data_IF_102958457480
#
_entry.id   IF_102958457480
#
_cell.length_a   1.000
_cell.length_b   1.000
_cell.length_c   1.000
_cell.angle_alpha   90.00
_cell.angle_beta   90.00
_cell.angle_gamma   90.00
#
_symmetry.space_group_name_H-M   'P 1'
#
loop_
_entity.id
_entity.type
_entity.pdbx_description
1 polymer ?
#
# COMPACT_ATOMS: atom_id res chain seq x y z
N UNK A 1 9.65 20.30 -9.05
CA UNK A 1 9.21 19.71 -7.71
C UNK A 1 9.85 18.74 -6.49
N UNK A 2 9.76 19.09 -5.38
CA UNK A 2 10.33 18.98 -4.29
C UNK A 2 9.72 17.28 -4.25
N UNK A 3 10.49 15.98 -5.04
CA UNK A 3 10.27 14.77 -5.22
C UNK A 3 10.08 14.16 -3.67
N UNK A 4 11.44 14.47 -3.06
CA UNK A 4 11.41 14.28 -1.74
C UNK A 4 10.19 14.38 -0.81
N UNK A 5 9.95 16.23 -1.07
CA UNK A 5 9.00 16.29 0.03
C UNK A 5 7.26 15.96 -0.53
N UNK A 6 7.68 15.82 -1.54
CA UNK A 6 6.19 14.77 -2.18
C UNK A 6 5.64 13.21 -1.79
N UNK A 7 7.13 12.40 -1.39
CA UNK A 7 7.06 11.19 -1.13
C UNK A 7 7.27 10.77 0.45
N UNK A 8 7.46 11.95 1.39
CA UNK A 8 7.17 12.78 2.30
C UNK A 8 5.65 12.43 2.95
N UNK A 9 5.27 13.22 1.93
CA UNK A 9 3.24 13.74 2.32
C UNK A 9 2.85 12.04 2.11
N UNK A 10 3.24 11.31 0.93
CA UNK A 10 2.76 9.89 1.09
C UNK A 10 3.07 8.90 2.02
N UNK A 11 4.30 8.55 2.47
CA UNK A 11 4.64 8.10 3.41
C UNK A 11 4.15 8.67 4.54
N UNK A 12 3.37 9.61 5.47
CA UNK A 12 2.93 10.43 6.15
C UNK A 12 1.25 9.97 6.37
N UNK A 13 0.75 10.01 4.94
CA UNK A 13 -0.34 8.99 4.46
C UNK A 13 -0.84 7.51 4.72
N UNK A 14 0.42 7.16 4.07
CA UNK A 14 0.98 5.40 4.83
C UNK A 14 0.71 5.13 5.91
N UNK A 15 1.27 6.05 6.83
CA UNK A 15 1.50 5.96 8.37
C UNK A 15 -0.02 6.17 9.22
N UNK A 16 -0.92 6.77 8.27
CA UNK A 16 -2.15 7.48 8.70
C UNK A 16 -3.41 5.91 8.67
N UNK A 17 -3.12 5.39 7.29
CA UNK A 17 -4.22 4.51 6.88
C UNK A 17 -3.59 3.07 7.55
N UNK A 18 -2.24 2.94 7.57
CA UNK A 18 -1.85 1.65 8.22
C UNK A 18 -2.30 1.50 10.00
N UNK A 19 -2.36 2.98 10.16
CA UNK A 19 -2.59 3.24 11.64
C UNK A 19 -4.82 3.16 11.82
N UNK A 20 -5.00 3.17 10.75
CA UNK A 20 -6.70 2.94 10.84
C UNK A 20 -7.00 1.82 10.45
N UNK A 21 -6.08 1.16 9.59
CA UNK A 21 -6.36 -0.48 9.10
C UNK A 21 -5.52 -1.15 10.79
N UNK A 22 -5.10 -0.95 11.57
CA UNK A 22 -4.65 -1.39 12.39
C UNK A 22 -5.75 -1.86 13.85
N UNK A 23 -6.17 -0.45 13.93
CA UNK A 23 -7.30 0.32 14.61
C UNK A 23 -8.77 -0.66 13.99
N UNK A 24 -8.73 -0.88 13.00
CA UNK A 24 -10.15 -1.57 12.44
C UNK A 24 -10.39 -2.73 12.71
N UNK A 25 -9.08 -3.62 12.63
CA UNK A 25 -8.57 -5.00 12.77
C UNK A 25 -8.78 -5.46 14.25
N UNK A 26 -8.03 -4.93 14.78
CA UNK A 26 -8.27 -5.12 16.59
C UNK A 26 -9.87 -4.80 17.15
N UNK A 27 -10.61 -3.81 16.22
CA UNK A 27 -12.05 -3.57 16.26
C UNK A 27 -13.15 -5.03 15.74
N UNK A 28 -12.49 -5.87 15.35
CA UNK A 28 -12.94 -6.94 14.44
C UNK A 28 -13.22 -5.98 13.10
N UNK A 29 -13.67 -5.08 12.29
CA UNK A 29 -13.90 -4.76 11.08
C UNK A 29 -13.25 -5.00 10.14
N UNK A 30 -13.24 -6.39 9.74
CA UNK A 30 -11.97 -6.68 8.72
C UNK A 30 -12.14 -6.07 7.69
N UNK A 31 -13.36 -5.89 6.81
CA UNK A 31 -13.45 -5.36 5.65
C UNK A 31 -13.14 -3.92 5.68
N UNK A 32 -13.09 -2.86 6.83
CA UNK A 32 -12.30 -1.80 6.88
C UNK A 32 -11.05 -1.61 6.86
N UNK A 33 -10.41 -3.08 7.93
CA UNK A 33 -8.71 -3.39 7.52
C UNK A 33 -8.51 -3.48 6.37
N UNK A 34 -9.10 -4.35 5.58
CA UNK A 34 -8.74 -4.85 4.04
C UNK A 34 -8.68 -3.60 3.11
N UNK A 35 -9.87 -2.29 3.22
CA UNK A 35 -9.74 -0.98 2.94
C UNK A 35 -8.79 -0.13 3.00
N UNK A 36 -8.58 0.01 4.77
CA UNK A 36 -7.03 0.59 4.73
C UNK A 36 -5.77 0.23 4.61
N UNK A 37 -5.75 -1.12 4.99
CA UNK A 37 -4.47 -1.97 3.68
C UNK A 37 -4.16 -1.51 2.47
N UNK A 38 -5.35 -1.40 1.95
CA UNK A 38 -4.74 -1.44 0.56
C UNK A 38 -4.96 0.21 0.28
N UNK A 39 -4.94 1.14 0.70
CA UNK A 39 -5.10 2.40 1.06
C UNK A 39 -3.66 2.86 1.50
N UNK A 40 -3.22 1.97 2.07
CA UNK A 40 -1.69 2.17 2.92
C UNK A 40 -0.71 1.61 1.58
N UNK A 41 -1.04 0.43 0.63
CA UNK A 41 0.04 0.48 0.12
C UNK A 41 -0.42 1.40 -1.41
N UNK A 42 -1.15 1.94 -1.93
CA UNK A 42 -1.48 2.79 -2.83
C UNK A 42 -0.54 4.27 -2.29
N UNK A 43 -0.26 4.70 -0.82
CA UNK A 43 0.08 5.57 -0.72
C UNK A 43 1.89 5.07 -0.58
N UNK A 44 2.24 3.52 -0.15
CA UNK A 44 3.47 2.98 -0.46
C UNK A 44 4.27 3.26 -1.80
N UNK A 45 3.30 2.86 -2.85
CA UNK A 45 3.20 3.00 -4.33
C UNK A 45 3.62 4.09 -4.42
N UNK A 46 3.11 5.49 -4.34
CA UNK A 46 3.00 6.92 -4.62
C UNK A 46 4.34 7.36 -4.05
N UNK A 47 4.73 6.58 -2.86
CA UNK A 47 6.15 7.44 -2.14
C UNK A 47 7.31 6.86 -2.65
N UNK A 48 7.50 5.57 -3.64
CA UNK A 48 8.02 4.61 -4.28
C UNK A 48 7.93 5.71 -5.55
N UNK A 49 7.11 6.08 -6.31
CA UNK A 49 7.20 6.26 -7.50
C UNK A 49 7.72 8.16 -7.43
N UNK A 50 7.36 8.69 -6.04
CA UNK A 50 8.15 10.04 -6.24
C UNK A 50 9.37 10.24 -5.85
N UNK A 51 9.89 9.58 -5.09
CA UNK A 51 11.21 9.23 -4.24
C UNK A 51 12.08 8.59 -6.10
N UNK A 52 11.90 8.18 -7.05
CA UNK A 52 12.63 7.91 -8.71
C UNK A 52 12.03 9.05 -9.32
N UNK A 53 11.01 10.33 -9.20
CA UNK A 53 10.01 11.62 -10.03
C UNK A 53 9.17 11.06 -11.13
N UNK A 54 8.55 10.41 -10.77
CA UNK A 54 7.43 9.77 -11.45
C UNK A 54 5.79 10.17 -10.50
N UNK A 55 5.23 10.84 -11.62
CA UNK A 55 4.02 11.09 -11.35
C UNK A 55 2.90 10.17 -11.73
N UNK A 56 2.31 10.02 -11.32
CA UNK A 56 0.76 9.29 -11.53
C UNK A 56 -0.16 10.14 -11.77
N UNK A 57 -0.45 10.24 -12.73
CA UNK A 57 -2.43 11.54 -13.05
C UNK A 57 -3.08 10.38 -13.09
N UNK A 58 -2.87 9.06 -13.51
CA UNK A 58 -4.39 8.65 -13.74
C UNK A 58 -3.86 7.06 -13.54
N UNK A 59 -5.11 6.10 -13.21
CA UNK A 59 -4.90 4.76 -12.79
C UNK A 59 -4.23 4.48 -11.23
N UNK A 60 -3.99 3.38 -11.73
CA UNK A 60 -3.76 2.78 -10.24
C UNK A 60 -2.16 2.79 -10.25
N UNK A 61 -1.45 3.89 -8.87
CA UNK A 61 -0.20 4.11 -8.63
C UNK A 61 0.60 2.53 -8.48
N UNK A 62 -0.07 1.50 -7.76
CA UNK A 62 0.61 0.14 -8.02
C UNK A 62 0.63 -0.32 -9.29
N UNK A 63 0.18 -0.52 -9.87
CA UNK A 63 0.27 -1.15 -10.93
C UNK A 63 1.72 0.15 -11.94
N UNK A 64 1.79 1.13 -11.77
CA UNK A 64 2.57 2.18 -12.53
C UNK A 64 4.18 1.64 -12.09
N UNK A 65 3.92 1.25 -10.54
CA UNK A 65 5.50 0.51 -10.17
C UNK A 65 6.03 -0.32 -11.08
N UNK A 66 5.57 -1.06 -11.93
CA UNK A 66 6.14 -1.53 -13.03
C UNK A 66 7.25 -1.16 -14.20
N UNK A 67 6.30 0.12 -14.33
CA UNK A 67 7.19 1.26 -14.88
C UNK A 67 8.58 1.56 -14.33
N UNK A 68 8.91 1.39 -13.05
CA UNK A 68 9.98 1.71 -12.37
C UNK A 68 11.63 0.18 -12.40
N UNK A 69 10.62 -1.05 -12.43
CA UNK A 69 10.95 -2.07 -12.22
C UNK A 69 11.93 -2.13 -13.59
N UNK A 70 11.04 -1.71 -14.54
CA UNK A 70 11.37 -1.98 -16.19
C UNK A 70 12.70 -0.58 -16.99
N UNK A 71 12.27 0.10 -15.98
CA UNK A 71 12.94 1.74 -16.43
C UNK A 71 13.95 2.27 -16.18
N UNK A 72 13.86 2.01 -14.13
CA UNK A 72 15.20 2.60 -13.67
C UNK A 72 16.65 1.12 -12.97
N UNK A 73 17.10 1.99 -12.48
CA UNK A 73 18.39 0.89 -11.98
C UNK A 73 18.31 0.84 -10.84
N UNK A 74 17.10 -0.22 -10.29
CA UNK A 74 17.11 -0.06 -8.84
C UNK A 74 17.81 -1.25 -8.70
N UNK A 75 17.95 -1.30 -6.87
CA UNK A 75 18.62 -2.79 -6.18
C UNK A 75 17.54 -3.83 -6.37
N UNK A 76 17.78 -4.73 -6.16
CA UNK A 76 17.25 -5.97 -5.93
C UNK A 76 16.21 -6.08 -4.63
N UNK A 77 16.53 -5.29 -3.62
CA UNK A 77 15.59 -5.10 -2.40
C UNK A 77 14.26 -4.34 -2.91
N UNK A 78 14.44 -3.54 -3.17
CA UNK A 78 13.66 -2.27 -3.87
C UNK A 78 12.91 -3.10 -5.11
N UNK A 79 13.11 -3.51 -5.70
CA UNK A 79 12.31 -4.52 -7.10
C UNK A 79 11.50 -5.45 -5.86
N UNK A 80 12.22 -6.32 -5.09
CA UNK A 80 11.76 -7.83 -4.14
C UNK A 80 9.84 -6.47 -3.72
N UNK A 81 10.64 -5.33 -2.82
CA UNK A 81 8.97 -4.55 -2.06
C UNK A 81 8.50 -4.10 -2.84
N UNK A 82 8.58 -3.80 -4.32
CA UNK A 82 7.84 -3.52 -5.15
C UNK A 82 6.78 -4.80 -5.72
N UNK A 83 7.18 -5.66 -6.00
CA UNK A 83 6.46 -6.94 -6.53
C UNK A 83 5.69 -7.20 -5.16
N UNK A 84 6.02 -7.87 -4.08
CA UNK A 84 5.13 -7.69 -3.10
C UNK A 84 4.35 -6.81 -2.76
N UNK A 85 4.29 -5.31 -2.79
CA UNK A 85 3.30 -4.46 -2.59
C UNK A 85 2.19 -4.86 -3.95
N UNK A 86 2.46 -5.09 -4.84
CA UNK A 86 1.89 -5.74 -5.86
C UNK A 86 1.35 -6.51 -5.97
N UNK A 87 1.38 -7.70 -5.61
CA UNK A 87 1.14 -9.00 -5.20
C UNK A 87 -0.10 -8.65 -4.63
N UNK A 88 0.41 -8.61 -2.88
CA UNK A 88 -0.55 -8.36 -1.95
C UNK A 88 -2.32 -7.16 -2.53
N UNK A 89 -1.35 -6.26 -3.18
CA UNK A 89 -2.40 -5.12 -3.79
C UNK A 89 -3.53 -6.02 -4.60
N UNK A 90 -3.33 -7.17 -5.08
CA UNK A 90 -3.81 -7.90 -5.97
C UNK A 90 -4.52 -8.65 -5.36
N UNK A 91 -4.23 -9.02 -4.23
CA UNK A 91 -5.25 -10.01 -3.47
C UNK A 91 -6.86 -8.86 -2.46
N UNK A 92 -5.75 -8.04 -1.85
CA UNK A 92 -7.08 -7.49 -1.87
C UNK A 92 -7.94 -6.19 -2.39
N UNK A 93 -7.12 -6.16 -3.47
CA UNK A 93 -8.28 -4.74 -4.58
C UNK A 93 -9.57 -5.41 -4.78
N UNK A 94 -9.69 -6.63 -4.90
CA UNK A 94 -11.06 -6.97 -5.68
C UNK A 94 -12.11 -7.12 -4.21
N UNK A 95 -11.93 -7.18 -2.80
CA UNK A 95 -12.46 -7.02 -1.58
C UNK A 95 -13.11 -6.08 -1.49
N UNK A 96 -12.51 -5.10 -2.06
CA UNK A 96 -12.89 -3.69 -1.89
C UNK A 96 -13.77 -3.40 -2.89
N UNK A 97 -14.27 -4.00 -4.14
CA UNK A 97 -14.86 -3.49 -5.14
C UNK A 97 -16.29 -4.16 -4.90
N UNK A 98 -16.20 -5.19 -4.45
CA UNK A 98 -17.55 -6.21 -4.36
C UNK A 98 -18.26 -5.76 -3.11
N UNK A 99 -18.29 -4.52 -2.38
CA UNK A 99 -19.49 -4.39 -1.33
C UNK A 99 -19.99 -2.95 -1.76
N UNK A 100 -20.85 -3.59 -2.73
CA UNK A 100 -21.74 -2.66 -3.75
C UNK A 100 -22.91 -2.35 -3.07
N UNK A 101 -23.37 -2.27 -1.37
CA UNK A 101 -24.76 -2.22 -0.75
C UNK A 101 -24.43 -2.08 0.90
N UNK A 102 -24.82 -0.95 1.19
CA UNK A 102 -24.46 -0.51 2.67
C UNK A 102 -25.93 -1.28 3.52
N UNK A 103 -26.69 -2.21 3.08
CA UNK A 103 -27.61 -2.50 3.46
C UNK A 103 -27.75 -4.29 3.48
N UNK A 104 -26.65 -4.59 3.34
CA UNK A 104 -26.54 -6.31 3.39
C UNK A 104 -24.99 -6.57 4.46
N UNK A 105 -25.46 -7.07 5.77
CA UNK A 105 -24.36 -7.09 6.60
C UNK A 105 -23.11 -7.77 6.23
N UNK A 106 -21.97 -7.25 6.18
CA UNK A 106 -20.55 -7.54 5.25
C UNK A 106 -20.28 -9.12 5.54
N UNK A 107 -21.04 -9.45 4.34
CA UNK A 107 -21.02 -10.63 4.34
C UNK A 107 -19.72 -11.44 3.80
N UNK A 108 -18.84 -12.44 4.62
CA UNK A 108 -18.06 -13.57 4.60
C UNK A 108 -16.85 -12.61 3.36
N UNK A 109 -16.85 -11.97 3.26
CA UNK A 109 -15.67 -11.79 2.07
C UNK A 109 -14.25 -11.76 2.96
N UNK A 110 -13.86 -11.13 4.27
CA UNK A 110 -13.06 -11.22 4.41
C UNK A 110 -13.03 -12.04 5.81
N UNK A 111 -12.09 -13.62 6.16
CA UNK A 111 -11.86 -13.52 7.20
C UNK A 111 -10.23 -13.37 8.12
N UNK A 112 -10.63 -13.44 9.43
CA UNK A 112 -9.77 -13.23 10.56
C UNK A 112 -8.37 -13.87 10.57
N UNK A 113 -8.43 -14.62 9.86
CA UNK A 113 -6.97 -15.64 9.50
C UNK A 113 -6.63 -15.66 8.33
N UNK A 114 -7.17 -14.96 7.09
CA UNK A 114 -7.01 -14.24 6.19
C UNK A 114 -6.52 -12.72 6.23
N UNK A 115 -7.56 -12.15 6.92
CA UNK A 115 -7.15 -10.20 7.36
C UNK A 115 -5.89 -10.39 8.04
N UNK A 116 -5.17 -10.97 9.12
CA UNK A 116 -4.33 -10.94 10.03
C UNK A 116 -2.85 -10.96 9.45
N UNK A 117 -2.92 -12.21 8.43
CA UNK A 117 -1.38 -12.26 7.80
C UNK A 117 -1.33 -11.41 6.48
N UNK A 118 -2.18 -10.68 5.81
CA UNK A 118 -2.00 -9.60 5.22
C UNK A 118 -1.83 -8.32 5.63
N UNK A 119 -2.55 -7.88 7.23
CA UNK A 119 -1.88 -6.59 8.24
C UNK A 119 -0.72 -6.66 8.10
N UNK A 120 -0.35 -7.91 8.76
CA UNK A 120 1.26 -8.35 9.27
C UNK A 120 2.48 -7.71 7.89
N UNK A 121 1.83 -8.51 6.51
CA UNK A 121 2.95 -8.21 5.74
C UNK A 121 2.44 -6.74 4.96
N UNK A 122 1.51 -5.87 4.99
CA UNK A 122 1.68 -4.50 4.56
C UNK A 122 2.45 -3.54 5.80
N UNK A 123 2.17 -4.12 7.00
CA UNK A 123 2.99 -3.31 8.12
C UNK A 123 4.86 -3.96 7.48
N UNK A 124 5.06 -5.06 7.47
CA UNK A 124 6.43 -5.25 6.99
C UNK A 124 6.82 -4.48 5.77
N UNK A 125 6.30 -4.42 4.42
CA UNK A 125 6.29 -3.70 3.48
C UNK A 125 6.32 -1.89 4.04
N UNK A 126 5.99 -1.70 5.01
CA UNK A 126 5.81 0.10 5.10
C UNK A 126 7.12 0.23 5.76
N UNK A 127 7.81 -0.68 6.94
CA UNK A 127 9.07 -0.95 7.22
C UNK A 127 9.60 -0.77 6.71
N UNK A 128 9.91 -0.85 5.05
CA UNK A 128 10.63 -1.55 4.20
C UNK A 128 10.69 0.14 3.20
N UNK A 129 9.53 0.24 2.98
CA UNK A 129 9.77 1.36 2.59
C UNK A 129 10.31 2.65 2.60
N UNK A 130 10.07 2.70 4.26
CA UNK A 130 10.48 3.51 5.24
C UNK A 130 11.79 3.43 4.97
N UNK A 131 13.05 2.35 4.98
CA UNK A 131 14.21 2.35 4.62
C UNK A 131 14.26 2.91 3.73
N UNK A 132 13.79 2.83 2.32
CA UNK A 132 14.41 2.69 1.14
C UNK A 132 14.03 4.50 1.22
N UNK A 133 12.91 5.43 1.84
CA UNK A 133 12.91 6.96 1.88
C UNK A 133 13.85 7.28 2.23
N UNK A 134 14.27 6.71 3.74
CA UNK A 134 15.27 7.16 4.73
C UNK A 134 16.78 7.14 4.13
N UNK A 135 17.04 5.81 3.09
CA UNK A 135 18.42 5.66 1.79
C UNK A 135 18.46 7.15 0.82
N UNK A 136 17.24 7.56 0.68
CA UNK A 136 16.99 8.80 0.04
C UNK A 136 17.41 10.18 0.08
N UNK A 137 17.43 10.34 1.64
CA UNK A 137 17.94 11.48 2.48
C UNK A 137 19.03 11.26 2.97
N UNK A 138 19.95 10.01 2.97
CA UNK A 138 21.48 9.98 3.80
C UNK A 138 22.18 10.38 2.94
#
# INVERSE_FOLDING_TARGET
MNNSALASEYLLRATRTLKESTDAFNEGDLYFTVVRAKETLDNLAYTLLSLYGVLVTEGSPVDVLGYLIEKRELNQETKAVIAEIQDIWRQVAPVTFLNESPTKAPSVLARQAEVKPVLERVTYLFDKVREIFDGFHN
#
